data_IF_336847391454
#
_entry.id   IF_336847391454
#
_cell.length_a   1.000
_cell.length_b   1.000
_cell.length_c   1.000
_cell.angle_alpha   90.00
_cell.angle_beta   90.00
_cell.angle_gamma   90.00
#
_symmetry.space_group_name_H-M   'P 1'
#
loop_
_entity.id
_entity.type
_entity.pdbx_description
1 polymer ?
#
# COMPACT_ATOMS: atom_id res chain seq x y z
N UNK A 1 4.07 -2.82 24.09
CA UNK A 1 4.04 -2.33 22.67
C UNK A 1 3.25 -0.86 22.19
N UNK A 2 3.55 0.40 21.73
CA UNK A 2 3.26 1.17 21.15
C UNK A 2 2.15 0.78 20.17
N UNK A 3 0.63 1.09 20.58
CA UNK A 3 -0.56 0.55 19.95
C UNK A 3 -0.15 1.81 18.45
N UNK A 4 0.19 1.51 17.51
CA UNK A 4 -0.17 2.14 16.11
C UNK A 4 -1.40 2.03 15.52
N UNK A 5 -1.78 2.80 15.88
CA UNK A 5 -3.28 2.95 14.68
C UNK A 5 -2.72 3.29 13.10
N UNK A 6 -3.12 1.99 12.35
CA UNK A 6 -3.85 2.53 10.69
C UNK A 6 -4.31 3.53 10.74
N UNK A 7 -3.36 4.48 9.84
CA UNK A 7 -4.21 5.51 9.17
C UNK A 7 -5.29 5.32 7.81
N UNK A 8 -4.87 4.46 7.52
CA UNK A 8 -6.29 4.09 6.29
C UNK A 8 -6.88 2.49 6.57
N UNK A 9 -8.00 2.86 6.22
CA UNK A 9 -9.10 1.43 6.49
C UNK A 9 -9.48 0.46 5.33
N UNK A 10 -9.26 -0.38 5.54
CA UNK A 10 -10.17 -1.33 4.19
C UNK A 10 -11.45 -0.59 3.97
N UNK A 11 -10.96 -1.18 2.35
CA UNK A 11 -11.91 -0.06 1.68
C UNK A 11 -12.01 1.08 1.38
N UNK A 12 -10.64 2.10 1.85
CA UNK A 12 -9.99 2.90 1.78
C UNK A 12 -9.68 3.05 0.02
N UNK A 13 -9.61 4.21 -0.90
CA UNK A 13 -8.89 4.43 -1.90
C UNK A 13 -7.69 5.19 -2.10
N UNK A 14 -6.55 4.65 -1.78
CA UNK A 14 -5.64 5.30 -1.80
C UNK A 14 -3.89 5.25 -3.08
N UNK A 15 -3.28 6.39 -2.97
CA UNK A 15 -2.55 6.55 -4.39
C UNK A 15 -1.26 6.09 -3.86
N UNK A 16 -0.26 6.03 -4.16
CA UNK A 16 1.13 5.69 -3.87
C UNK A 16 2.27 7.19 -4.45
N UNK A 17 2.57 7.76 -3.55
CA UNK A 17 3.34 9.01 -3.19
C UNK A 17 4.62 9.61 -4.21
N UNK A 18 4.74 8.73 -4.78
CA UNK A 18 5.97 8.27 -5.67
C UNK A 18 5.98 7.76 -7.31
N UNK A 19 5.06 6.83 -7.19
CA UNK A 19 4.70 5.74 -8.58
C UNK A 19 3.67 5.95 -8.35
N UNK A 20 2.95 6.16 -9.77
CA UNK A 20 1.43 6.60 -10.72
C UNK A 20 0.86 5.33 -10.77
N UNK A 21 0.14 4.72 -9.54
CA UNK A 21 -0.88 3.55 -9.25
C UNK A 21 -1.46 3.89 -8.16
N UNK A 22 -2.93 3.90 -8.09
CA UNK A 22 -4.21 3.91 -6.82
C UNK A 22 -4.39 2.23 -6.59
N UNK A 23 -5.53 2.23 -5.59
CA UNK A 23 -5.67 0.91 -4.95
C UNK A 23 -6.87 1.25 -3.94
N UNK A 24 -7.06 0.25 -3.98
CA UNK A 24 -8.12 0.03 -2.53
C UNK A 24 -7.56 -0.63 -1.63
N UNK A 25 -7.47 -0.64 -0.80
CA UNK A 25 -7.04 -1.69 1.01
C UNK A 25 -7.71 -2.43 0.81
N UNK A 26 -7.69 -3.73 1.30
CA UNK A 26 -8.23 -5.03 1.16
C UNK A 26 -7.65 -5.85 2.56
N UNK A 27 -6.68 -5.51 3.01
CA UNK A 27 -5.88 -5.71 4.29
C UNK A 27 -5.16 -5.06 4.96
N UNK A 28 -4.42 -5.16 6.10
CA UNK A 28 -3.32 -4.64 7.00
C UNK A 28 -2.78 -5.45 7.63
N UNK A 29 -1.38 -5.42 7.48
CA UNK A 29 -0.76 -6.02 8.48
C UNK A 29 -0.06 -4.60 9.79
N UNK A 30 -0.13 -5.16 10.96
CA UNK A 30 0.61 -4.02 12.39
C UNK A 30 2.08 -3.31 11.63
N UNK A 31 2.78 -4.38 11.19
CA UNK A 31 3.81 -4.23 10.49
C UNK A 31 4.78 -5.10 9.63
N UNK A 32 5.93 -4.72 8.99
CA UNK A 32 6.16 -5.51 8.00
C UNK A 32 6.07 -6.94 8.23
N UNK A 33 5.34 -7.52 7.52
CA UNK A 33 4.79 -9.32 7.32
C UNK A 33 5.16 -10.24 6.34
N UNK A 34 6.24 -9.39 5.19
CA UNK A 34 6.71 -10.16 3.80
C UNK A 34 8.09 -10.55 4.35
N UNK A 35 8.49 -11.29 3.09
CA UNK A 35 9.37 -11.86 2.96
C UNK A 35 10.71 -10.80 2.88
N UNK A 36 12.09 -11.33 3.63
CA UNK A 36 13.52 -10.42 3.81
C UNK A 36 13.76 -10.26 2.47
N UNK A 37 13.80 -11.41 1.61
CA UNK A 37 14.10 -10.89 0.49
C UNK A 37 13.49 -10.40 -0.58
N UNK A 38 12.06 -9.74 -0.26
CA UNK A 38 12.06 -8.48 -0.86
C UNK A 38 12.08 -7.43 -0.29
N UNK A 39 12.62 -7.38 1.17
CA UNK A 39 12.86 -6.37 1.64
C UNK A 39 14.28 -5.75 0.65
N UNK A 40 14.85 -6.70 1.25
CA UNK A 40 16.56 -6.89 0.53
C UNK A 40 16.27 -6.51 -0.84
N UNK A 41 15.52 -6.58 -1.53
CA UNK A 41 15.18 -5.94 -3.19
C UNK A 41 14.75 -4.85 -3.30
N UNK A 42 14.37 -4.23 -2.29
CA UNK A 42 14.47 -2.62 -2.33
C UNK A 42 15.66 -1.77 -2.20
N UNK A 43 16.20 -0.91 -2.86
CA UNK A 43 17.19 -0.14 -2.81
C UNK A 43 17.48 0.87 -1.66
N UNK A 44 18.48 0.54 -0.83
CA UNK A 44 18.63 1.20 0.54
C UNK A 44 18.14 2.79 0.32
N UNK A 45 18.07 3.39 -0.15
CA UNK A 45 18.00 4.93 0.15
C UNK A 45 16.51 4.98 0.16
N UNK A 46 15.63 4.03 -0.12
CA UNK A 46 13.83 4.29 -0.37
C UNK A 46 13.50 3.29 0.47
N UNK A 47 13.84 2.16 1.20
CA UNK A 47 13.40 1.30 2.23
C UNK A 47 12.64 1.38 3.15
N UNK A 48 11.72 1.23 3.05
CA UNK A 48 10.68 1.98 4.32
C UNK A 48 10.85 0.90 5.59
N UNK A 49 10.61 1.80 6.93
CA UNK A 49 11.02 1.05 8.18
C UNK A 49 9.84 0.38 8.28
N UNK A 50 10.48 -0.69 9.09
CA UNK A 50 9.55 -2.17 9.51
C UNK A 50 8.30 -1.57 9.93
N UNK A 51 9.17 -1.19 11.14
CA UNK A 51 8.03 -0.83 12.44
C UNK A 51 6.86 0.13 12.05
N UNK A 52 6.01 0.11 10.40
CA UNK A 52 4.53 0.73 10.73
C UNK A 52 3.73 -0.10 9.94
N UNK A 53 2.31 0.08 9.79
CA UNK A 53 1.39 -0.45 8.88
C UNK A 53 1.70 -0.68 7.91
N UNK A 54 1.93 -1.99 6.72
CA UNK A 54 1.74 -2.49 6.11
C UNK A 54 0.35 -2.48 5.02
N UNK A 55 0.13 -1.87 4.05
CA UNK A 55 -1.15 -2.37 3.15
C UNK A 55 -1.74 -3.10 2.01
N UNK A 56 -1.92 -4.30 2.07
CA UNK A 56 -2.43 -4.44 0.61
C UNK A 56 -3.40 -4.15 -0.09
N UNK A 57 -3.18 -4.05 -1.30
CA UNK A 57 -3.79 -2.73 -2.46
C UNK A 57 -4.58 -3.97 -3.10
N UNK A 58 -5.57 -3.81 -3.74
CA UNK A 58 -5.85 -4.16 -4.83
C UNK A 58 -5.79 -2.88 -6.36
N UNK A 59 -4.62 -3.11 -6.65
CA UNK A 59 -3.76 -1.91 -6.81
C UNK A 59 -4.05 -1.71 -8.73
N UNK A 60 -4.18 -0.63 -9.09
CA UNK A 60 -4.60 -0.37 -10.81
C UNK A 60 -3.29 0.69 -11.28
N UNK A 61 -3.00 1.00 -12.38
CA UNK A 61 -2.62 1.73 -13.21
C UNK A 61 -2.71 1.83 -14.78
N UNK A 62 -2.53 2.75 -15.32
CA UNK A 62 -2.97 3.03 -17.07
C UNK A 62 -3.29 1.79 -17.80
N UNK A 63 -2.40 0.53 -17.35
CA UNK A 63 -1.68 -0.41 -18.00
C UNK A 63 -2.50 -1.48 -17.53
N UNK A 64 -2.40 -1.77 -16.26
CA UNK A 64 -3.10 -3.22 -15.60
C UNK A 64 -3.57 -3.11 -14.30
N UNK A 65 -4.07 -4.30 -13.80
CA UNK A 65 -4.06 -4.13 -12.17
C UNK A 65 -3.55 -5.64 -11.76
N UNK A 66 -3.26 -5.38 -10.21
CA UNK A 66 -2.17 -6.10 -9.79
C UNK A 66 -2.67 -6.07 -8.05
N UNK A 67 -2.04 -7.68 -7.48
CA UNK A 67 -1.69 -7.40 -5.81
C UNK A 67 -0.90 -6.15 -5.10
N UNK A 68 -0.40 -5.11 -4.65
CA UNK A 68 0.62 -4.27 -4.23
C UNK A 68 1.07 -4.13 -2.73
N UNK A 69 1.92 -4.66 -2.06
CA UNK A 69 2.19 -4.51 -0.57
C UNK A 69 3.12 -3.17 -0.47
N UNK A 70 2.83 -2.23 0.34
CA UNK A 70 2.77 -0.52 0.72
C UNK A 70 2.79 -0.53 2.12
N UNK A 71 4.08 -0.24 2.02
CA UNK A 71 4.46 0.81 3.51
C UNK A 71 3.34 2.12 3.61
N UNK A 72 2.64 1.88 4.91
CA UNK A 72 2.02 3.47 5.36
C UNK A 72 2.66 4.79 4.41
N UNK A 73 3.63 4.91 4.66
CA UNK A 73 4.64 6.65 4.81
C UNK A 73 4.81 6.75 3.18
N UNK A 74 4.49 5.57 2.38
CA UNK A 74 4.10 5.85 0.93
C UNK A 74 3.20 6.03 0.07
N UNK A 75 2.19 6.17 1.13
CA UNK A 75 0.16 6.06 0.54
C UNK A 75 -0.11 7.42 1.24
N UNK A 76 -0.49 8.06 0.65
CA UNK A 76 -1.55 8.97 0.68
C UNK A 76 -3.20 8.83 -0.05
N UNK A 77 -3.93 9.69 0.64
CA UNK A 77 -5.96 9.10 0.17
C UNK A 77 -6.07 9.85 -1.12
N UNK A 78 -6.83 9.07 -2.03
CA UNK A 78 -6.72 9.47 -2.84
C UNK A 78 -8.27 10.07 -2.94
N UNK A 79 -7.66 11.31 -3.43
CA UNK A 79 -9.24 12.66 -3.66
C UNK A 79 -9.82 13.02 -4.95
N UNK A 80 -9.88 12.00 -5.69
CA UNK A 80 -10.54 11.74 -7.00
C UNK A 80 -11.88 11.07 -6.77
N UNK A 81 -12.18 10.84 -5.64
CA UNK A 81 -13.42 9.96 -5.99
C UNK A 81 -14.29 9.08 -7.38
N UNK A 82 -12.74 8.45 -8.02
CA UNK A 82 -13.30 7.62 -9.20
C UNK A 82 -13.07 6.29 -8.58
N UNK A 83 -13.74 5.44 -9.11
CA UNK A 83 -13.68 3.89 -8.81
C UNK A 83 -12.23 3.29 -9.25
N UNK A 84 -12.29 2.35 -8.51
CA UNK A 84 -10.80 1.81 -9.05
C UNK A 84 -11.73 0.73 -9.41
N UNK A 85 -11.26 -0.31 -10.78
CA UNK A 85 -11.65 -1.01 -11.32
C UNK A 85 -11.36 -2.56 -11.34
N UNK A 86 -10.38 -2.57 -10.72
CA UNK A 86 -10.00 -4.22 -10.35
C UNK A 86 -10.40 -5.38 -10.70
N UNK A 87 -10.17 -6.14 -11.14
CA UNK A 87 -11.39 -7.33 -11.63
C UNK A 87 -11.53 -7.68 -10.15
N UNK A 88 -11.17 -7.97 -9.15
CA UNK A 88 -11.29 -8.53 -7.99
C UNK A 88 -11.62 -7.97 -6.87
N UNK A 89 -12.53 -6.69 -7.01
CA UNK A 89 -13.41 -5.65 -5.91
C UNK A 89 -14.81 -6.09 -6.14
#
# INVERSE_FOLDING_TARGET
>A
MPTRQAKYQIGQVVRHRLFDFRGVVFDVDPVFANSEEWYEAIPEEVRPAKDQPYYHLFAENERTHYVAYVSEQNLEPDESNMLVTHPDI
#
